data_IF_424375788806
#
_entry.id   IF_424375788806
#
_cell.length_a   1.000
_cell.length_b   1.000
_cell.length_c   1.000
_cell.angle_alpha   90.00
_cell.angle_beta   90.00
_cell.angle_gamma   90.00
#
_symmetry.space_group_name_H-M   'P 1'
#
loop_
_entity.id
_entity.type
_entity.pdbx_description
1 polymer ?
#
# COMPACT_ATOMS: atom_id res chain seq x y z
N UNK A 1 -36.93 -57.27 27.83
CA UNK A 1 -37.97 -56.08 28.38
C UNK A 1 -36.58 -55.22 29.40
N UNK A 2 -36.63 -54.02 29.09
CA UNK A 2 -36.40 -53.31 29.75
C UNK A 2 -34.74 -52.68 30.33
N UNK A 3 -34.04 -52.05 29.84
CA UNK A 3 -34.72 -50.24 29.33
C UNK A 3 -34.36 -49.20 30.67
N UNK A 4 -33.53 -48.88 31.06
CA UNK A 4 -33.10 -47.49 31.85
C UNK A 4 -31.56 -47.84 31.86
N UNK A 5 -30.96 -46.33 31.72
CA UNK A 5 -31.22 -45.22 32.09
C UNK A 5 -30.01 -44.21 32.02
N UNK A 6 -30.00 -43.48 30.92
CA UNK A 6 -29.27 -42.43 31.46
C UNK A 6 -29.20 -41.00 29.85
N UNK A 7 -30.51 -40.27 30.41
CA UNK A 7 -31.06 -39.07 30.52
C UNK A 7 -29.50 -37.99 29.55
N UNK A 8 -30.45 -37.50 28.32
CA UNK A 8 -29.94 -36.58 27.51
C UNK A 8 -30.43 -34.89 28.25
N UNK A 9 -29.91 -34.38 28.49
CA UNK A 9 -29.90 -32.53 28.64
C UNK A 9 -30.18 -32.03 27.40
N UNK A 10 -31.53 -31.75 26.78
CA UNK A 10 -31.78 -30.39 25.73
C UNK A 10 -31.62 -29.58 26.71
N UNK A 11 -30.80 -28.87 26.15
CA UNK A 11 -31.14 -27.10 26.56
C UNK A 11 -31.57 -26.47 25.33
N UNK A 12 -32.90 -26.01 25.29
CA UNK A 12 -33.46 -25.17 24.20
C UNK A 12 -32.63 -24.13 23.73
N UNK A 13 -32.52 -24.06 22.58
CA UNK A 13 -31.25 -22.30 22.00
C UNK A 13 -32.15 -21.84 20.81
N UNK A 14 -33.41 -21.49 20.64
CA UNK A 14 -34.32 -20.49 19.77
C UNK A 14 -33.99 -19.22 20.21
N UNK A 15 -32.97 -18.78 20.54
CA UNK A 15 -32.89 -17.54 20.92
C UNK A 15 -31.47 -16.51 20.25
N UNK A 16 -30.10 -17.56 19.66
CA UNK A 16 -29.12 -17.00 18.79
C UNK A 16 -28.72 -16.93 16.85
N UNK A 17 -29.91 -17.12 16.40
CA UNK A 17 -30.18 -16.97 15.28
C UNK A 17 -30.04 -15.73 14.51
N UNK A 18 -30.93 -14.65 15.06
CA UNK A 18 -30.66 -13.18 14.73
C UNK A 18 -29.44 -12.41 15.06
N UNK A 19 -28.78 -12.82 16.50
CA UNK A 19 -27.55 -12.03 16.41
C UNK A 19 -26.36 -12.40 15.73
N UNK A 20 -26.07 -13.72 15.50
CA UNK A 20 -25.07 -13.84 14.66
C UNK A 20 -25.23 -13.84 13.49
N UNK A 21 -26.53 -13.75 12.97
CA UNK A 21 -26.57 -13.19 11.66
C UNK A 21 -26.71 -11.69 11.44
N UNK A 22 -26.89 -10.82 12.73
CA UNK A 22 -26.07 -9.47 12.56
C UNK A 22 -24.98 -9.13 12.45
N UNK A 23 -24.06 -9.91 13.64
CA UNK A 23 -22.77 -9.94 13.14
C UNK A 23 -21.74 -10.02 12.08
N UNK A 24 -22.45 -11.33 11.19
CA UNK A 24 -22.06 -11.29 9.88
C UNK A 24 -22.32 -10.59 8.79
N UNK A 25 -23.35 -10.05 9.16
CA UNK A 25 -23.76 -8.26 8.51
C UNK A 25 -22.91 -7.53 8.58
N UNK A 26 -22.60 -7.43 9.94
CA UNK A 26 -21.40 -6.23 10.38
C UNK A 26 -19.77 -6.63 9.92
N UNK A 27 -19.68 -7.33 9.93
CA UNK A 27 -18.35 -8.04 9.37
C UNK A 27 -18.01 -7.78 7.94
N UNK A 28 -19.54 -7.95 6.94
CA UNK A 28 -19.50 -7.91 5.57
C UNK A 28 -19.60 -6.32 5.23
N UNK A 29 -19.74 -5.66 6.31
CA UNK A 29 -20.38 -4.31 6.35
C UNK A 29 -18.82 -3.21 6.45
N UNK A 30 -18.06 -3.97 7.30
CA UNK A 30 -16.50 -3.69 7.41
C UNK A 30 -15.65 -4.26 6.22
N UNK A 31 -15.79 -5.28 5.79
CA UNK A 31 -14.96 -5.63 4.48
C UNK A 31 -15.36 -4.57 3.58
N UNK A 32 -16.89 -4.93 3.16
CA UNK A 32 -17.24 -3.17 1.88
C UNK A 32 -16.68 -1.84 2.17
N UNK A 33 -16.48 -1.33 3.39
CA UNK A 33 -15.93 -0.56 4.15
C UNK A 33 -14.61 -0.48 3.50
N UNK A 34 -13.55 -1.44 4.02
CA UNK A 34 -12.22 -1.25 3.65
C UNK A 34 -11.86 -1.30 1.99
N UNK A 35 -12.97 -1.98 1.28
CA UNK A 35 -12.96 -2.05 0.01
C UNK A 35 -13.57 -0.97 -1.00
N UNK A 36 -13.41 0.22 -0.13
CA UNK A 36 -14.38 1.50 -0.27
C UNK A 36 -15.87 1.57 -1.36
N UNK A 37 -16.30 0.10 -0.89
CA UNK A 37 -17.73 -0.02 -1.28
C UNK A 37 -18.78 0.44 -0.09
N UNK A 38 -18.70 1.83 0.21
CA UNK A 38 -19.35 2.55 0.92
C UNK A 38 -20.78 2.62 1.21
N UNK A 39 -21.50 2.44 0.29
CA UNK A 39 -23.08 1.95 0.15
C UNK A 39 -23.47 0.73 0.39
N UNK A 40 -22.94 -0.31 -0.17
CA UNK A 40 -22.85 -1.82 0.56
C UNK A 40 -22.94 -1.78 2.18
N UNK A 41 -21.77 -1.51 2.28
CA UNK A 41 -21.14 -1.58 3.28
C UNK A 41 -22.34 -0.51 4.81
N UNK A 42 -23.13 0.27 3.73
CA UNK A 42 -24.24 0.69 4.82
C UNK A 42 -25.69 0.14 4.83
N UNK A 43 -25.31 -0.10 3.58
CA UNK A 43 -26.47 -1.56 3.40
C UNK A 43 -26.51 -2.12 4.92
N UNK A 44 -25.42 -3.10 4.24
CA UNK A 44 -25.09 -3.93 5.30
C UNK A 44 -25.09 -3.70 6.99
N UNK A 45 -25.06 -2.46 7.06
CA UNK A 45 -25.13 -1.72 8.56
C UNK A 45 -25.62 -1.61 9.06
N UNK A 46 -27.15 -0.92 8.10
CA UNK A 46 -28.36 -0.64 8.38
C UNK A 46 -29.31 -1.90 8.64
N UNK A 47 -28.73 -3.11 7.86
CA UNK A 47 -29.66 -4.30 8.23
C UNK A 47 -29.24 -5.39 9.62
N UNK A 48 -27.71 -4.96 9.67
CA UNK A 48 -27.59 -5.81 11.33
C UNK A 48 -27.56 -5.02 12.18
N UNK A 49 -28.38 -3.92 12.51
CA UNK A 49 -28.98 -2.88 13.21
C UNK A 49 -30.46 -2.93 13.47
N UNK A 50 -30.66 -3.64 12.21
CA UNK A 50 -32.18 -3.66 12.83
C UNK A 50 -32.58 -5.27 13.01
N UNK A 51 -31.76 -6.20 12.80
CA UNK A 51 -31.66 -7.21 13.73
C UNK A 51 -31.12 -7.51 15.04
N UNK A 52 -30.06 -6.96 15.35
CA UNK A 52 -29.75 -6.26 16.85
C UNK A 52 -29.20 -4.62 17.24
N UNK A 53 -29.58 -4.31 17.52
CA UNK A 53 -29.26 -2.74 18.15
C UNK A 53 -27.95 -2.46 19.17
N UNK A 54 -27.41 -4.05 19.33
CA UNK A 54 -26.01 -4.04 20.11
C UNK A 54 -25.16 -4.80 19.37
N UNK A 55 -25.37 -5.13 17.98
CA UNK A 55 -24.33 -5.68 17.41
C UNK A 55 -22.80 -5.10 17.26
N UNK A 56 -22.75 -3.82 16.90
CA UNK A 56 -21.82 -3.25 17.08
C UNK A 56 -21.14 -3.37 18.57
N UNK A 57 -21.62 -3.32 19.79
CA UNK A 57 -20.73 -3.57 20.73
C UNK A 57 -20.39 -5.11 20.80
N UNK A 58 -20.96 -5.76 20.61
CA UNK A 58 -20.79 -7.80 20.32
C UNK A 58 -19.65 -7.70 19.54
N UNK A 59 -19.60 -7.04 18.25
CA UNK A 59 -18.48 -7.22 17.47
C UNK A 59 -17.50 -6.43 17.86
N UNK A 60 -17.61 -5.56 18.76
CA UNK A 60 -16.24 -4.79 19.48
C UNK A 60 -15.47 -5.32 20.00
N UNK A 61 -16.22 -6.59 20.60
CA UNK A 61 -15.99 -7.29 21.49
C UNK A 61 -15.07 -8.65 21.33
N UNK A 62 -15.67 -8.60 20.36
CA UNK A 62 -15.44 -10.10 18.98
C UNK A 62 -13.74 -9.50 18.43
N UNK A 63 -13.24 -8.20 18.48
CA UNK A 63 -12.30 -7.89 17.38
C UNK A 63 -11.71 -7.62 18.71
N UNK A 64 -12.27 -6.95 20.10
CA UNK A 64 -11.06 -7.07 21.26
C UNK A 64 -10.42 -7.80 21.59
N UNK A 65 -11.53 -9.55 21.68
CA UNK A 65 -11.13 -10.86 21.91
C UNK A 65 -9.98 -11.38 20.76
N UNK A 66 -10.33 -11.12 19.75
CA UNK A 66 -9.64 -11.40 18.27
C UNK A 66 -8.24 -11.10 18.74
N UNK A 67 -7.95 -9.69 18.83
CA UNK A 67 -6.66 -9.40 18.89
C UNK A 67 -6.33 -9.87 20.36
N UNK A 68 -7.09 -9.83 21.63
CA UNK A 68 -6.10 -10.79 22.99
C UNK A 68 -5.81 -12.09 22.39
N UNK A 69 -6.31 -12.63 22.08
CA UNK A 69 -5.93 -14.41 21.26
C UNK A 69 -4.97 -14.35 20.78
N UNK A 70 -4.74 -13.41 19.81
CA UNK A 70 -3.92 -13.16 18.53
C UNK A 70 -2.39 -13.17 19.10
N UNK A 71 -2.50 -12.13 20.19
CA UNK A 71 -1.44 -11.48 21.61
C UNK A 71 -1.22 -12.73 22.14
N UNK A 72 -2.13 -13.97 22.97
CA UNK A 72 -1.73 -14.76 23.83
C UNK A 72 -1.32 -16.07 22.42
N UNK A 73 -1.75 -16.78 21.25
CA UNK A 73 -1.47 -16.96 20.30
C UNK A 73 0.25 -16.50 19.59
N UNK A 74 0.14 -15.39 20.09
CA UNK A 74 1.66 -14.82 19.55
C UNK A 74 2.86 -15.47 20.74
N UNK A 75 1.94 -15.05 22.24
CA UNK A 75 2.81 -15.39 23.03
C UNK A 75 2.68 -17.63 23.58
N UNK A 76 1.94 -17.83 22.83
CA UNK A 76 2.13 -19.41 23.06
C UNK A 76 2.75 -20.09 21.76
N UNK A 77 2.92 -19.90 20.75
CA UNK A 77 3.33 -20.07 19.78
C UNK A 77 5.40 -19.58 19.81
N UNK A 78 5.24 -18.97 21.37
CA UNK A 78 6.75 -18.76 21.36
C UNK A 78 6.76 -20.31 22.37
N UNK A 79 5.68 -21.21 22.67
CA UNK A 79 5.95 -21.96 24.03
C UNK A 79 6.09 -23.34 22.84
N UNK A 80 5.65 -23.70 21.73
CA UNK A 80 5.53 -24.89 20.76
C UNK A 80 5.98 -25.08 19.37
N UNK A 81 7.70 -25.11 19.53
CA UNK A 81 7.48 -24.75 18.41
C UNK A 81 7.68 -26.59 17.62
N UNK A 82 7.05 -26.74 16.50
CA UNK A 82 7.02 -28.13 15.49
C UNK A 82 5.76 -27.87 14.40
N UNK A 83 6.27 -27.19 13.27
CA UNK A 83 5.97 -27.88 12.04
C UNK A 83 5.01 -27.11 11.05
N UNK A 84 5.28 -26.42 9.99
CA UNK A 84 4.32 -26.27 8.78
C UNK A 84 3.84 -25.33 8.14
N UNK A 85 4.77 -24.77 7.62
CA UNK A 85 3.74 -24.07 6.03
C UNK A 85 2.96 -23.41 5.96
N UNK A 86 3.00 -22.06 5.44
CA UNK A 86 2.63 -21.21 4.79
C UNK A 86 1.45 -20.47 4.72
N UNK A 87 1.19 -19.19 4.08
CA UNK A 87 0.42 -18.02 3.70
C UNK A 87 -0.88 -17.57 4.70
N UNK A 88 -0.37 -15.88 4.05
CA UNK A 88 -1.63 -15.11 3.57
C UNK A 88 -2.22 -14.34 4.65
N UNK A 89 -2.24 -13.04 4.42
CA UNK A 89 -3.15 -12.02 4.78
C UNK A 89 -3.53 -11.47 6.12
N UNK A 90 -2.69 -10.53 6.87
CA UNK A 90 -4.14 -9.96 7.85
C UNK A 90 -2.83 -8.16 7.89
N UNK A 91 -3.34 -6.73 7.09
CA UNK A 91 -3.57 -5.68 7.24
C UNK A 91 -3.26 -4.66 8.84
N UNK A 92 -2.40 -4.19 8.85
CA UNK A 92 -1.73 -3.62 9.45
C UNK A 92 -3.03 -2.39 10.09
N UNK A 93 -3.60 -1.80 10.82
CA UNK A 93 -3.32 -1.13 11.51
C UNK A 93 -2.68 -0.54 12.73
N UNK A 94 -2.04 0.16 13.01
CA UNK A 94 -1.66 0.80 13.82
C UNK A 94 -1.73 1.70 15.11
N UNK A 95 -1.12 1.09 15.92
CA UNK A 95 -0.84 2.15 17.15
C UNK A 95 0.59 1.85 17.58
N UNK A 96 1.01 3.10 18.00
CA UNK A 96 2.72 3.37 18.23
C UNK A 96 2.57 3.15 19.85
N UNK A 97 3.93 2.50 20.12
CA UNK A 97 4.14 2.12 21.04
C UNK A 97 6.05 2.03 21.11
N UNK A 98 6.38 3.10 21.80
CA UNK A 98 7.89 3.32 21.85
C UNK A 98 8.87 2.14 22.61
N UNK A 99 10.14 1.97 21.77
CA UNK A 99 11.01 1.44 22.59
C UNK A 99 11.22 1.05 23.82
N UNK A 100 11.00 -0.19 24.12
CA UNK A 100 11.67 -0.83 25.66
C UNK A 100 12.52 -1.98 24.61
N UNK A 101 13.83 -2.03 24.94
CA UNK A 101 14.58 -3.34 24.56
C UNK A 101 14.75 -4.09 25.96
N UNK A 102 13.41 -4.94 25.75
CA UNK A 102 13.59 -5.86 26.70
C UNK A 102 14.46 -7.27 26.09
N UNK A 103 16.09 -7.11 26.55
CA UNK A 103 17.19 -8.02 26.54
C UNK A 103 16.04 -9.41 27.37
N UNK A 104 15.62 -10.57 26.18
CA UNK A 104 15.38 -11.55 26.31
C UNK A 104 16.48 -12.63 26.88
N UNK A 105 16.92 -12.81 27.64
CA UNK A 105 17.45 -13.72 28.06
C UNK A 105 17.36 -15.48 27.55
N UNK A 106 18.35 -15.48 26.75
CA UNK A 106 18.32 -16.62 25.64
C UNK A 106 18.94 -18.18 26.63
N UNK A 107 17.47 -18.72 27.15
CA UNK A 107 17.92 -20.32 26.92
C UNK A 107 18.69 -20.65 25.98
N UNK A 108 19.94 -21.20 26.33
CA UNK A 108 20.44 -21.24 25.08
C UNK A 108 20.23 -22.86 24.33
N UNK A 109 19.07 -22.87 23.06
CA UNK A 109 19.28 -23.54 22.44
C UNK A 109 20.64 -24.08 21.65
N UNK A 110 20.42 -25.29 20.92
CA UNK A 110 22.31 -25.36 20.70
C UNK A 110 22.40 -24.93 19.24
N UNK A 111 23.26 -23.89 19.21
CA UNK A 111 22.76 -23.08 17.52
C UNK A 111 23.42 -24.18 17.11
N UNK A 112 22.80 -24.67 15.93
CA UNK A 112 23.34 -25.82 14.90
C UNK A 112 24.42 -24.68 14.00
N UNK A 113 25.26 -25.48 13.90
CA UNK A 113 26.61 -24.46 13.10
C UNK A 113 26.13 -24.01 11.50
N UNK A 114 26.49 -22.88 11.31
CA UNK A 114 25.63 -22.30 10.32
C UNK A 114 27.12 -22.70 9.41
N UNK A 115 27.41 -24.01 8.66
CA UNK A 115 28.39 -24.54 8.11
C UNK A 115 28.93 -23.35 6.64
N UNK A 116 28.23 -22.68 6.15
CA UNK A 116 28.76 -21.68 5.42
C UNK A 116 29.36 -20.40 6.05
N UNK A 117 28.88 -19.91 7.19
CA UNK A 117 29.92 -18.91 7.91
C UNK A 117 31.32 -19.64 8.61
N UNK A 118 31.27 -20.93 8.96
CA UNK A 118 31.95 -21.59 9.22
C UNK A 118 32.95 -22.15 8.50
N UNK A 119 33.02 -22.41 7.02
CA UNK A 119 33.49 -22.53 5.69
C UNK A 119 33.89 -21.43 4.76
N UNK A 120 33.48 -20.19 4.89
CA UNK A 120 33.60 -19.41 4.18
C UNK A 120 34.29 -18.12 4.44
N UNK A 121 35.34 -17.52 4.36
CA UNK A 121 35.95 -15.99 4.59
C UNK A 121 34.41 -15.15 4.14
N UNK A 122 34.36 -14.19 5.41
CA UNK A 122 33.79 -12.85 5.12
C UNK A 122 33.42 -12.24 3.61
N UNK A 123 34.85 -12.22 3.10
CA UNK A 123 34.69 -11.80 1.72
C UNK A 123 34.30 -12.52 1.01
N UNK A 124 33.78 -13.69 0.96
CA UNK A 124 33.45 -14.52 0.16
C UNK A 124 31.75 -14.67 0.02
N UNK A 125 31.21 -14.85 1.30
CA UNK A 125 30.03 -14.05 1.64
C UNK A 125 29.57 -12.97 1.76
N UNK A 126 30.54 -11.83 1.67
CA UNK A 126 29.89 -10.26 1.19
C UNK A 126 29.89 -10.57 -0.74
N UNK A 127 31.04 -11.52 -1.66
CA UNK A 127 30.23 -11.59 -2.50
C UNK A 127 29.19 -12.38 -3.06
N UNK A 128 28.89 -13.44 -1.91
CA UNK A 128 27.68 -13.64 -2.29
C UNK A 128 26.17 -12.47 -2.00
N UNK A 129 26.41 -11.87 -0.60
CA UNK A 129 25.53 -10.43 -0.64
C UNK A 129 25.57 -9.88 -2.00
N UNK A 130 26.51 -9.27 -2.81
CA UNK A 130 26.95 -8.27 -3.81
C UNK A 130 25.61 -9.46 -5.13
N UNK A 131 25.96 -10.56 -4.82
CA UNK A 131 25.39 -11.41 -5.81
C UNK A 131 23.63 -11.70 -5.72
N UNK A 132 23.38 -11.49 -4.60
CA UNK A 132 22.12 -11.59 -4.10
C UNK A 132 21.38 -10.48 -4.38
N UNK A 133 22.13 -9.12 -3.78
CA UNK A 133 21.25 -8.01 -4.40
C UNK A 133 21.05 -7.68 -5.74
N UNK A 134 22.02 -8.06 -6.34
CA UNK A 134 21.93 -7.87 -8.19
C UNK A 134 20.48 -8.65 -8.57
N UNK A 135 20.24 -9.45 -8.01
CA UNK A 135 19.18 -10.03 -8.59
C UNK A 135 17.88 -10.30 -7.81
N UNK A 136 17.71 -9.98 -6.32
CA UNK A 136 16.46 -9.18 -5.53
C UNK A 136 16.43 -8.83 -4.65
N UNK A 137 16.28 -7.65 -4.70
CA UNK A 137 16.35 -6.73 -3.17
C UNK A 137 15.16 -7.49 -2.01
N UNK A 138 14.37 -8.61 -2.63
CA UNK A 138 13.33 -9.24 -1.63
C UNK A 138 14.71 -10.24 -0.78
N UNK A 139 15.35 -11.17 -1.71
CA UNK A 139 15.97 -12.17 -1.69
C UNK A 139 16.99 -11.25 -0.20
N UNK A 140 17.86 -10.28 -0.73
CA UNK A 140 18.52 -9.08 -0.03
C UNK A 140 17.78 -9.40 1.57
N UNK A 141 16.74 -8.58 1.79
CA UNK A 141 16.20 -8.52 2.94
C UNK A 141 15.94 -10.28 3.58
N UNK A 142 15.75 -11.08 3.15
CA UNK A 142 15.42 -12.28 3.41
C UNK A 142 16.74 -12.73 3.95
N UNK A 143 18.38 -12.44 3.29
CA UNK A 143 19.15 -13.07 3.35
C UNK A 143 19.77 -12.44 4.84
N UNK A 144 19.03 -11.29 4.98
CA UNK A 144 19.61 -10.10 6.04
C UNK A 144 18.83 -11.04 7.33
N UNK A 145 18.13 -11.33 7.04
CA UNK A 145 16.89 -11.88 8.53
C UNK A 145 17.54 -13.45 8.97
N UNK A 146 18.43 -14.07 7.87
CA UNK A 146 18.54 -15.84 8.39
C UNK A 146 19.34 -15.81 9.45
N UNK A 147 20.66 -14.82 9.76
CA UNK A 147 21.57 -14.89 11.11
C UNK A 147 22.10 -13.19 11.34
N UNK A 148 22.57 -13.14 12.56
CA UNK A 148 23.84 -11.62 12.89
C UNK A 148 24.47 -11.71 11.67
N UNK A 149 25.42 -12.53 11.23
CA UNK A 149 26.45 -11.80 10.24
C UNK A 149 26.45 -11.60 9.36
N UNK A 150 25.26 -12.60 8.50
CA UNK A 150 24.52 -11.89 6.97
C UNK A 150 23.46 -10.25 7.58
N UNK A 151 23.05 -10.09 8.59
CA UNK A 151 22.38 -8.66 9.04
C UNK A 151 23.40 -7.54 8.80
N UNK A 152 24.67 -7.94 9.35
CA UNK A 152 25.85 -6.94 9.70
C UNK A 152 26.62 -7.04 7.94
N UNK A 153 26.87 -7.62 7.26
CA UNK A 153 27.51 -8.03 6.16
C UNK A 153 26.05 -7.40 5.03
N UNK A 154 24.88 -7.14 5.38
CA UNK A 154 23.82 -6.98 4.24
C UNK A 154 24.01 -5.41 4.44
N UNK A 155 23.70 -5.07 5.74
CA UNK A 155 23.67 -3.33 6.26
C UNK A 155 25.11 -2.44 6.75
N UNK A 156 26.08 -3.58 6.93
CA UNK A 156 27.47 -2.82 6.98
C UNK A 156 27.56 -2.00 5.51
N UNK A 157 27.63 -2.76 4.66
CA UNK A 157 28.17 -2.09 3.43
C UNK A 157 27.76 -1.11 2.98
N UNK A 158 27.98 -0.74 1.92
CA UNK A 158 27.31 0.64 1.54
C UNK A 158 27.36 -0.18 0.32
N UNK A 159 28.09 -1.20 -0.47
CA UNK A 159 27.57 -1.21 -1.67
C UNK A 159 26.33 -1.57 -2.39
N UNK A 160 25.80 -2.34 -1.62
CA UNK A 160 24.08 -2.65 -1.79
C UNK A 160 23.29 -1.42 -1.82
N UNK A 161 23.60 -0.57 -1.15
CA UNK A 161 22.56 0.69 -0.66
C UNK A 161 22.94 1.47 -2.28
N UNK A 162 24.81 1.59 -2.97
CA UNK A 162 24.78 1.84 -4.12
C UNK A 162 24.01 1.15 -5.09
N UNK A 163 24.37 -0.01 -5.38
CA UNK A 163 23.20 -0.79 -6.29
C UNK A 163 22.08 -0.47 -6.31
N UNK A 164 21.54 -0.13 -5.28
CA UNK A 164 19.88 -0.20 -5.30
C UNK A 164 19.69 1.66 -5.34
N UNK A 165 20.68 2.40 -5.05
CA UNK A 165 20.26 3.85 -5.91
C UNK A 165 21.00 4.08 -7.08
N UNK A 166 21.46 3.04 -7.30
CA UNK A 166 21.88 2.98 -8.92
C UNK A 166 20.68 2.39 -9.77
N UNK A 167 20.21 1.75 -9.43
CA UNK A 167 18.98 0.83 -10.23
C UNK A 167 17.64 1.54 -10.15
N UNK A 168 17.33 2.40 -9.24
CA UNK A 168 16.08 2.96 -8.53
C UNK A 168 16.07 4.90 -9.40
N UNK A 169 17.41 5.24 -8.99
CA UNK A 169 17.52 6.21 -9.68
C UNK A 169 17.52 6.75 -11.43
N UNK A 170 18.30 5.59 -12.00
CA UNK A 170 18.49 5.95 -12.90
C UNK A 170 17.23 5.12 -14.22
N UNK A 171 16.37 5.10 -13.30
CA UNK A 171 15.12 4.80 -13.80
C UNK A 171 14.64 6.45 -13.59
N UNK A 172 14.73 7.54 -13.22
CA UNK A 172 13.64 8.58 -12.85
C UNK A 172 14.00 9.31 -14.03
N UNK A 173 12.66 10.05 -14.43
CA UNK A 173 12.58 11.07 -15.44
C UNK A 173 12.77 12.77 -14.41
N UNK A 174 13.36 13.52 -15.40
CA UNK A 174 13.62 14.99 -14.24
C UNK A 174 13.58 15.88 -15.35
N UNK A 175 12.79 16.93 -14.82
CA UNK A 175 12.40 17.99 -16.29
C UNK A 175 14.17 18.72 -16.67
N UNK A 176 14.00 18.85 -17.68
CA UNK A 176 15.36 19.45 -18.16
C UNK A 176 14.84 20.93 -17.46
N UNK A 177 13.75 22.02 -18.10
CA UNK A 177 13.53 22.93 -17.42
C UNK A 177 14.01 23.21 -15.82
N UNK A 178 13.96 22.80 -15.40
CA UNK A 178 14.26 22.58 -13.70
C UNK A 178 15.53 22.08 -13.79
N UNK A 179 16.25 21.05 -14.46
CA UNK A 179 18.03 20.85 -14.20
C UNK A 179 18.66 22.05 -15.19
N UNK A 180 18.24 22.88 -16.21
CA UNK A 180 18.22 24.19 -16.50
C UNK A 180 18.68 25.18 -15.73
N UNK A 181 17.69 25.75 -14.76
CA UNK A 181 17.58 26.66 -14.10
C UNK A 181 18.34 26.23 -12.66
N UNK A 182 18.38 24.99 -12.32
CA UNK A 182 19.50 25.03 -11.37
C UNK A 182 21.11 24.70 -11.40
N UNK A 183 20.98 24.77 -13.14
CA UNK A 183 22.36 24.74 -13.39
C UNK A 183 23.35 23.23 -13.62
N UNK A 184 22.35 22.51 -13.32
CA UNK A 184 22.64 20.56 -13.59
C UNK A 184 22.56 20.13 -14.55
N UNK A 185 23.91 20.15 -15.41
CA UNK A 185 23.98 18.95 -16.39
C UNK A 185 23.75 17.16 -16.36
N UNK A 186 24.40 17.33 -14.89
CA UNK A 186 24.86 15.41 -14.61
C UNK A 186 24.17 15.79 -13.17
N UNK A 187 22.79 14.94 -12.48
CA UNK A 187 22.74 14.48 -11.29
C UNK A 187 23.50 14.13 -10.36
N UNK A 188 24.87 13.61 -10.95
CA UNK A 188 25.94 12.96 -9.97
C UNK A 188 26.34 13.31 -8.99
N UNK A 189 26.52 14.77 -9.22
CA UNK A 189 27.22 15.84 -9.22
C UNK A 189 26.53 16.53 -7.97
N UNK A 190 25.20 17.06 -7.85
CA UNK A 190 24.62 17.23 -7.25
C UNK A 190 24.05 16.37 -6.05
N UNK A 191 24.40 14.80 -6.52
CA UNK A 191 23.77 13.72 -5.38
C UNK A 191 25.04 13.46 -4.23
N UNK A 192 25.92 14.27 -5.12
CA UNK A 192 27.27 13.86 -4.26
C UNK A 192 27.13 14.92 -3.55
N UNK A 193 27.10 15.95 -3.77
CA UNK A 193 26.62 17.62 -2.69
C UNK A 193 25.75 17.44 -1.82
N UNK A 194 24.59 16.49 -1.74
CA UNK A 194 23.54 16.77 -1.15
C UNK A 194 24.02 15.48 -0.30
N UNK A 195 24.30 14.62 -0.49
CA UNK A 195 23.81 12.98 0.22
C UNK A 195 25.47 12.72 0.40
N UNK A 196 26.55 13.69 -0.10
CA UNK A 196 28.49 12.93 0.27
C UNK A 196 28.45 11.67 0.19
N UNK A 197 27.86 11.02 -0.77
CA UNK A 197 28.36 10.06 -0.57
C UNK A 197 27.86 8.63 -0.18
N UNK A 198 26.71 9.29 0.97
CA UNK A 198 25.62 8.28 1.78
C UNK A 198 24.89 7.94 1.06
N UNK A 199 24.67 6.72 0.05
CA UNK A 199 23.46 6.48 -1.05
C UNK A 199 22.62 5.50 0.40
N UNK A 200 22.38 5.07 1.50
CA UNK A 200 21.33 4.53 2.71
C UNK A 200 20.91 5.57 3.03
N UNK A 201 21.46 6.93 3.35
CA UNK A 201 20.29 8.16 3.51
C UNK A 201 20.02 8.90 2.21
N UNK A 202 20.68 9.42 1.28
CA UNK A 202 19.75 8.66 -0.15
C UNK A 202 18.37 8.29 -0.51
N UNK A 203 18.58 7.14 -0.27
CA UNK A 203 17.36 6.06 -0.76
C UNK A 203 16.31 6.24 0.32
N UNK A 204 17.06 7.11 1.44
CA UNK A 204 15.46 7.18 2.74
C UNK A 204 14.92 8.61 2.18
N UNK A 205 15.46 9.74 1.94
CA UNK A 205 15.39 10.91 1.59
C UNK A 205 14.97 11.63 0.45
N UNK A 206 15.54 11.45 -0.48
CA UNK A 206 15.16 11.36 -1.67
C UNK A 206 13.89 10.65 -2.60
N UNK A 207 13.12 11.60 -2.77
CA UNK A 207 11.62 11.04 -3.44
C UNK A 207 11.82 10.40 -4.69
N UNK A 208 11.10 9.01 -4.82
CA UNK A 208 10.78 8.52 -6.21
C UNK A 208 10.06 7.95 -5.89
N UNK A 209 9.34 7.63 -7.73
CA UNK A 209 8.34 6.66 -8.58
C UNK A 209 8.47 5.74 -8.29
N UNK A 210 7.62 4.73 -8.06
CA UNK A 210 7.76 3.17 -7.78
C UNK A 210 7.14 2.94 -8.92
N UNK A 211 7.52 1.68 -10.01
CA UNK A 211 7.18 1.08 -11.41
C UNK A 211 6.58 -0.23 -10.58
N UNK A 212 7.00 -1.05 -10.03
CA UNK A 212 7.08 -2.40 -9.18
C UNK A 212 5.02 -2.10 -8.90
N UNK A 213 4.03 -1.22 -8.71
CA UNK A 213 2.79 -1.09 -8.89
C UNK A 213 2.16 -0.77 -9.36
N UNK A 214 1.14 0.34 -8.77
CA UNK A 214 -0.13 0.79 -9.34
C UNK A 214 -0.64 1.77 -7.77
N UNK A 215 -1.01 3.08 -8.00
CA UNK A 215 -0.82 4.10 -7.24
C UNK A 215 -2.58 4.30 -7.69
N UNK A 216 -3.43 4.24 -5.93
CA UNK A 216 -4.79 4.06 -6.26
C UNK A 216 -5.30 5.83 -5.80
N UNK A 217 -6.26 6.29 -5.42
CA UNK A 217 -6.97 7.15 -4.88
C UNK A 217 -8.04 6.73 -5.03
N UNK A 218 -9.50 6.60 -3.96
CA UNK A 218 -10.23 6.18 -3.67
C UNK A 218 -10.74 7.64 -3.22
N UNK A 219 -12.36 7.85 -3.72
CA UNK A 219 -12.51 8.75 -3.56
C UNK A 219 -14.75 8.74 -3.41
N UNK A 220 -14.91 9.03 -2.61
CA UNK A 220 -16.25 9.25 -2.48
C UNK A 220 -17.37 10.02 -2.12
N UNK A 221 -18.08 10.46 -2.86
CA UNK A 221 -18.77 11.78 -2.87
C UNK A 221 -20.45 11.06 -2.98
N UNK A 222 -21.16 12.50 -2.05
CA UNK A 222 -22.72 12.02 -2.00
C UNK A 222 -23.42 12.21 -3.31
N UNK A 223 -24.18 11.90 -4.34
CA UNK A 223 -25.27 12.60 -5.06
C UNK A 223 -26.67 12.22 -4.51
N UNK A 224 -26.98 13.34 -4.40
CA UNK A 224 -28.57 13.36 -4.52
C UNK A 224 -29.22 13.19 -5.26
N UNK A 225 -30.41 12.17 -5.58
CA UNK A 225 -31.30 11.83 -6.13
C UNK A 225 -32.51 12.60 -6.66
N UNK A 226 -32.76 12.49 -7.68
CA UNK A 226 -34.02 13.14 -8.25
C UNK A 226 -35.45 12.76 -6.93
N UNK A 227 -36.30 13.63 -7.01
CA UNK A 227 -37.21 13.25 -5.72
C UNK A 227 -38.28 12.72 -6.67
N UNK A 228 -38.83 11.68 -6.59
CA UNK A 228 -40.51 11.73 -7.17
C UNK A 228 -41.19 12.85 -6.43
N UNK A 229 -42.44 12.94 -7.56
CA UNK A 229 -43.15 13.94 -7.25
C UNK A 229 -44.05 13.56 -6.05
N UNK A 230 -44.36 14.65 -4.78
CA UNK A 230 -44.88 14.13 -3.95
C UNK A 230 -43.99 13.67 -2.53
N UNK A 231 -43.01 13.46 -3.16
CA UNK A 231 -41.89 13.13 -1.72
C UNK A 231 -41.68 14.28 -0.89
N UNK A 232 -41.46 13.88 0.81
CA UNK A 232 -41.44 15.34 2.02
C UNK A 232 -40.09 15.21 1.41
N UNK A 233 -39.67 16.30 1.48
CA UNK A 233 -38.01 16.78 1.39
C UNK A 233 -37.21 16.38 2.64
N UNK A 234 -37.81 16.01 3.45
CA UNK A 234 -36.85 15.17 4.96
C UNK A 234 -36.24 13.96 4.31
N UNK A 235 -36.63 13.41 3.93
CA UNK A 235 -36.35 11.62 2.86
C UNK A 235 -35.26 11.78 1.59
N UNK A 236 -34.31 12.55 1.42
CA UNK A 236 -33.78 12.66 0.65
C UNK A 236 -32.61 11.41 0.86
N UNK A 237 -32.88 10.20 -0.36
CA UNK A 237 -32.37 8.94 -0.81
C UNK A 237 -30.87 9.84 -1.07
N UNK A 238 -30.04 10.02 0.02
CA UNK A 238 -28.47 10.05 -0.09
C UNK A 238 -28.00 9.09 -1.00
N UNK A 239 -27.11 8.88 -2.09
CA UNK A 239 -26.11 7.72 -2.58
C UNK A 239 -25.05 8.30 -2.79
N UNK A 240 -23.97 7.25 -1.91
CA UNK A 240 -22.82 7.81 -2.39
C UNK A 240 -21.91 7.08 -3.53
N UNK A 241 -21.52 7.68 -4.01
CA UNK A 241 -20.60 6.77 -5.59
C UNK A 241 -19.02 7.05 -4.83
N UNK A 242 -18.58 6.00 -4.95
CA UNK A 242 -17.19 5.68 -4.84
C UNK A 242 -16.63 5.48 -6.45
N UNK A 243 -15.56 6.02 -6.27
CA UNK A 243 -14.75 6.37 -7.83
C UNK A 243 -12.94 6.17 -7.72
N UNK A 244 -12.31 5.58 -8.83
CA UNK A 244 -11.15 5.14 -8.42
C UNK A 244 -10.74 6.25 -9.09
N UNK A 245 -9.11 6.25 -9.00
CA UNK A 245 -8.24 6.97 -10.21
C UNK A 245 -6.93 5.96 -9.79
N UNK A 246 -6.15 5.29 -10.76
CA UNK A 246 -5.73 4.65 -11.08
C UNK A 246 -4.11 5.53 -11.70
N UNK A 247 -3.07 5.73 -10.97
CA UNK A 247 -2.01 5.77 -11.93
C UNK A 247 -0.95 4.72 -12.09
N UNK A 248 -0.11 3.99 -13.45
CA UNK A 248 0.52 2.91 -13.20
C UNK A 248 2.00 3.63 -13.84
N UNK A 249 3.21 3.94 -13.30
CA UNK A 249 4.29 4.72 -14.08
C UNK A 249 5.00 3.55 -14.91
N UNK A 250 5.81 3.73 -15.65
CA UNK A 250 6.85 3.37 -16.64
C UNK A 250 8.51 3.80 -16.40
N UNK A 251 9.64 3.19 -16.62
CA UNK A 251 10.94 3.57 -17.04
C UNK A 251 10.81 4.51 -18.16
N UNK A 252 10.28 4.20 -19.04
CA UNK A 252 10.39 5.19 -19.98
C UNK A 252 9.69 6.99 -20.39
N UNK A 253 8.72 6.85 -19.04
CA UNK A 253 8.53 8.40 -18.92
C UNK A 253 7.25 8.57 -18.81
N UNK A 254 6.80 7.17 -19.59
CA UNK A 254 4.99 6.93 -19.36
C UNK A 254 4.24 6.80 -18.26
N UNK A 255 3.02 7.18 -18.51
CA UNK A 255 2.08 6.60 -17.11
C UNK A 255 0.97 6.42 -17.76
N UNK A 256 0.03 5.56 -17.08
CA UNK A 256 -1.01 4.74 -17.23
C UNK A 256 -2.14 5.89 -16.45
N UNK A 257 -3.20 6.36 -16.73
CA UNK A 257 -3.95 6.70 -16.39
C UNK A 257 -5.38 6.63 -16.74
N UNK A 258 -6.12 6.14 -15.43
CA UNK A 258 -7.82 5.74 -15.41
C UNK A 258 -8.52 6.15 -14.39
N UNK A 259 -9.68 6.76 -14.52
CA UNK A 259 -10.21 7.07 -13.55
C UNK A 259 -11.66 5.95 -14.01
N UNK A 260 -12.24 5.56 -12.87
CA UNK A 260 -13.50 4.34 -13.39
C UNK A 260 -13.75 3.90 -11.90
N UNK A 261 -15.00 3.88 -11.95
CA UNK A 261 -16.15 3.09 -10.57
C UNK A 261 -15.77 2.04 -10.15
N UNK A 262 -14.97 1.23 -11.10
CA UNK A 262 -14.24 -0.41 -10.87
C UNK A 262 -12.86 -0.52 -9.92
N UNK A 263 -13.14 -1.47 -8.84
CA UNK A 263 -12.89 -1.93 -7.82
C UNK A 263 -11.16 -2.13 -8.22
N UNK A 264 -10.08 -1.90 -7.88
CA UNK A 264 -8.91 -2.56 -7.43
C UNK A 264 -8.74 -4.11 -7.90
N UNK A 265 -9.52 -5.22 -7.33
CA UNK A 265 -9.04 -6.24 -7.70
C UNK A 265 -9.89 -6.63 -9.78
N UNK A 266 -10.72 -5.82 -10.06
CA UNK A 266 -10.95 -6.05 -11.67
C UNK A 266 -10.05 -5.72 -12.52
N UNK A 267 -8.70 -4.15 -12.04
CA UNK A 267 -8.37 -2.98 -12.92
C UNK A 267 -7.16 -3.71 -12.61
N UNK A 268 -6.26 -4.20 -11.88
CA UNK A 268 -4.60 -3.91 -11.49
C UNK A 268 -4.21 -5.34 -12.20
N UNK A 269 -5.28 -6.19 -12.43
CA UNK A 269 -4.45 -7.59 -13.52
C UNK A 269 -4.23 -7.38 -14.69
N UNK A 270 -5.36 -6.15 -15.02
CA UNK A 270 -5.12 -6.13 -16.92
C UNK A 270 -4.62 -4.55 -17.04
N UNK A 271 -4.52 -3.98 -15.86
CA UNK A 271 -4.12 -2.58 -16.14
C UNK A 271 -2.26 -2.20 -16.60
N UNK A 272 -2.17 -2.52 -17.35
CA UNK A 272 -0.82 -2.71 -18.42
C UNK A 272 -0.92 -1.87 -19.82
N UNK A 273 0.24 -1.10 -20.28
CA UNK A 273 0.66 -0.53 -21.39
C UNK A 273 0.27 -1.47 -22.59
N UNK A 274 0.47 -2.93 -22.76
CA UNK A 274 -0.07 -3.57 -23.77
C UNK A 274 -1.50 -3.88 -23.68
N UNK A 275 -2.01 -3.91 -22.72
CA UNK A 275 -3.39 -4.36 -22.63
C UNK A 275 -4.36 -2.57 -23.70
N UNK A 276 -5.16 -3.18 -24.38
CA UNK A 276 -5.98 -1.78 -24.80
C UNK A 276 -6.99 -1.89 -23.85
N UNK A 277 -6.61 -1.11 -22.55
CA UNK A 277 -7.82 -0.57 -21.03
C UNK A 277 -8.40 0.65 -21.76
N UNK A 278 -9.88 0.10 -21.54
CA UNK A 278 -10.65 1.22 -21.90
C UNK A 278 -11.12 2.33 -21.03
N UNK A 279 -10.61 3.41 -21.56
CA UNK A 279 -10.77 4.78 -20.98
C UNK A 279 -9.72 5.11 -20.41
N UNK A 280 -8.45 4.40 -20.18
CA UNK A 280 -7.42 4.77 -19.61
C UNK A 280 -6.68 5.47 -20.49
N UNK A 281 -6.31 6.93 -20.00
CA UNK A 281 -5.08 7.28 -20.87
C UNK A 281 -3.66 7.56 -20.93
N UNK A 282 -2.72 7.45 -22.03
CA UNK A 282 -1.44 7.60 -21.44
C UNK A 282 -0.66 8.62 -21.35
N UNK A 283 -0.32 8.96 -20.54
CA UNK A 283 0.55 10.48 -19.91
C UNK A 283 1.66 10.09 -19.92
N UNK A 284 2.43 11.63 -19.56
CA UNK A 284 4.09 11.79 -19.83
C UNK A 284 4.50 12.38 -18.30
N UNK A 285 5.51 11.44 -17.36
CA UNK A 285 5.81 12.21 -16.02
C UNK A 285 7.02 12.57 -16.32
N UNK A 286 7.70 13.40 -15.32
CA UNK A 286 8.64 13.96 -15.01
C UNK A 286 8.52 14.75 -13.39
N UNK A 287 9.59 14.38 -12.24
CA UNK A 287 10.28 15.06 -11.86
C UNK A 287 11.22 16.62 -11.44
N UNK A 288 10.38 17.42 -11.00
CA UNK A 288 11.56 18.57 -11.07
C UNK A 288 12.37 18.40 -9.57
N UNK A 289 13.61 19.19 -9.73
CA UNK A 289 14.70 19.24 -9.08
C UNK A 289 14.05 19.90 -7.37
N UNK A 290 13.29 21.17 -7.99
CA UNK A 290 12.49 21.94 -6.70
C UNK A 290 11.84 20.86 -5.89
N UNK A 291 12.37 22.02 -4.52
CA UNK A 291 11.11 21.27 -3.59
C UNK A 291 11.56 19.76 -3.20
N UNK A 292 12.88 19.50 -3.05
CA UNK A 292 13.63 18.41 -2.40
C UNK A 292 13.08 17.23 -3.20
N UNK A 293 13.07 17.50 -4.80
CA UNK A 293 12.95 16.65 -5.50
C UNK A 293 11.62 15.45 -5.39
N UNK A 294 10.75 16.50 -4.87
CA UNK A 294 9.65 15.65 -4.55
C UNK A 294 7.91 15.99 -5.40
N UNK A 295 8.24 17.15 -6.45
CA UNK A 295 7.38 17.18 -7.23
C UNK A 295 7.82 16.47 -8.21
N UNK A 296 6.21 15.70 -9.02
CA UNK A 296 5.66 14.88 -9.64
C UNK A 296 5.06 15.57 -10.53
N UNK A 297 5.01 15.71 -12.03
CA UNK A 297 4.46 16.57 -12.99
C UNK A 297 4.20 15.28 -13.88
N UNK A 298 2.67 15.26 -14.25
CA UNK A 298 1.70 14.77 -14.97
C UNK A 298 1.74 15.31 -16.65
N UNK A 299 1.73 14.82 -17.40
CA UNK A 299 1.28 15.95 -18.60
C UNK A 299 0.76 14.86 -19.86
N UNK A 300 -0.85 15.08 -20.19
CA UNK A 300 -1.23 14.63 -21.25
C UNK A 300 -2.22 16.20 -22.27
N UNK A 301 -2.13 15.48 -23.24
CA UNK A 301 -2.92 16.21 -24.28
C UNK A 301 -4.33 15.57 -25.30
N UNK A 302 -4.87 16.36 -25.98
CA UNK A 302 -5.88 16.48 -26.35
C UNK A 302 -6.20 16.99 -27.57
N UNK A 303 -6.91 16.74 -28.38
CA UNK A 303 -7.28 17.77 -29.54
C UNK A 303 -7.35 19.72 -29.18
N UNK A 304 -8.24 19.62 -28.17
CA UNK A 304 -8.53 20.76 -27.35
C UNK A 304 -7.65 21.27 -26.20
N UNK A 305 -6.86 20.70 -25.32
CA UNK A 305 -6.45 21.17 -24.17
C UNK A 305 -5.08 20.29 -23.72
N UNK A 306 -4.14 21.17 -23.31
CA UNK A 306 -2.93 20.10 -22.67
C UNK A 306 -3.37 20.25 -20.95
N UNK A 307 -3.36 19.15 -20.50
CA UNK A 307 -3.72 19.26 -19.15
C UNK A 307 -2.01 18.76 -18.66
N UNK A 308 -2.30 19.36 -16.89
CA UNK A 308 -0.97 18.83 -15.87
C UNK A 308 -1.34 19.29 -14.82
N UNK A 309 -1.01 18.00 -14.41
CA UNK A 309 -1.22 17.39 -13.02
C UNK A 309 0.01 17.53 -11.83
N UNK A 310 -0.24 17.98 -11.10
CA UNK A 310 1.00 18.24 -10.07
C UNK A 310 0.87 17.61 -8.84
N UNK A 311 1.70 16.75 -8.52
CA UNK A 311 1.69 15.76 -7.47
C UNK A 311 2.57 16.04 -6.52
N UNK A 312 2.98 15.47 -5.22
CA UNK A 312 3.84 15.44 -4.29
C UNK A 312 4.01 14.33 -3.88
N UNK A 313 5.45 14.28 -3.47
CA UNK A 313 5.85 12.29 -3.03
C UNK A 313 6.29 12.65 -1.71
N UNK A 314 5.33 11.87 -0.84
CA UNK A 314 5.29 11.57 0.60
C UNK A 314 5.38 10.53 1.37
N UNK A 315 5.79 10.06 2.29
CA UNK A 315 6.05 8.79 3.13
C UNK A 315 4.57 8.71 3.36
N UNK A 316 4.28 7.47 3.56
CA UNK A 316 2.74 6.73 4.67
C UNK A 316 3.14 5.81 5.34
N UNK A 317 3.30 6.89 6.66
CA UNK A 317 4.07 6.49 7.85
C UNK A 317 5.23 5.73 8.02
N UNK A 318 5.53 4.40 7.88
CA UNK A 318 6.76 3.89 7.95
C UNK A 318 7.26 3.51 6.52
N UNK A 319 6.37 3.59 5.22
CA UNK A 319 6.50 3.51 4.06
C UNK A 319 6.93 4.34 3.20
N UNK A 320 7.94 4.10 2.81
CA UNK A 320 8.54 5.35 2.43
C UNK A 320 8.37 5.54 0.62
N UNK A 321 8.03 6.85 0.29
CA UNK A 321 7.63 7.41 -1.20
C UNK A 321 5.99 6.76 -1.70
N UNK A 322 5.40 6.24 -0.49
CA UNK A 322 4.28 5.61 -0.91
C UNK A 322 2.89 6.52 -0.97
N UNK A 323 2.94 7.48 -0.91
CA UNK A 323 1.67 8.56 -1.13
C UNK A 323 2.01 9.62 -2.28
N UNK A 324 1.19 9.88 -2.75
CA UNK A 324 1.43 11.16 -3.80
C UNK A 324 0.28 12.03 -3.47
N UNK A 325 0.57 13.21 -3.05
CA UNK A 325 -0.58 14.28 -2.37
C UNK A 325 -0.77 15.19 -3.60
N UNK A 326 -2.02 15.71 -4.17
CA UNK A 326 -2.46 16.94 -4.68
C UNK A 326 -1.96 18.00 -4.39
N UNK A 327 -1.32 18.93 -5.28
CA UNK A 327 -0.72 20.30 -5.82
C UNK A 327 -1.33 20.72 -6.25
N UNK A 328 -1.46 21.02 -7.68
CA UNK A 328 -2.68 21.35 -8.50
C UNK A 328 -2.90 20.50 -9.80
N UNK A 329 -3.90 21.17 -10.29
CA UNK A 329 -4.14 20.43 -11.62
C UNK A 329 -4.69 21.06 -12.73
N UNK A 330 -4.33 21.62 -13.61
CA UNK A 330 -4.66 22.89 -14.62
C UNK A 330 -4.65 22.37 -16.09
N UNK A 331 -5.33 23.04 -17.17
CA UNK A 331 -5.79 22.71 -18.46
C UNK A 331 -4.78 24.16 -18.94
N UNK A 332 -4.01 23.98 -20.48
CA UNK A 332 -3.91 24.75 -21.56
C UNK A 332 -4.81 25.17 -22.31
N UNK A 333 -5.30 26.02 -23.05
CA UNK A 333 -6.02 25.70 -24.14
C UNK A 333 -4.90 26.00 -25.41
N UNK A 334 -5.24 26.03 -26.84
CA UNK A 334 -4.45 26.51 -27.44
C UNK A 334 -3.74 27.56 -27.73
N UNK A 335 -4.21 28.75 -27.17
CA UNK A 335 -3.83 29.92 -26.85
C UNK A 335 -3.07 29.77 -25.51
N UNK A 336 -2.27 29.17 -24.86
CA UNK A 336 -1.79 28.80 -23.79
C UNK A 336 -2.33 29.43 -22.06
N UNK A 337 -4.00 29.69 -22.67
CA UNK A 337 -4.92 30.64 -21.43
C UNK A 337 -4.72 28.80 -19.87
N UNK A 338 -4.19 29.42 -19.18
CA UNK A 338 -4.26 28.28 -17.91
C UNK A 338 -6.26 28.33 -17.83
N UNK A 339 -6.49 27.47 -17.31
CA UNK A 339 -7.82 26.86 -16.46
C UNK A 339 -7.36 26.00 -15.34
N UNK A 340 -7.32 26.57 -14.27
CA UNK A 340 -7.20 25.43 -13.09
C UNK A 340 -8.16 24.94 -12.20
N UNK A 341 -8.36 23.72 -11.73
CA UNK A 341 -9.37 22.55 -11.87
C UNK A 341 -9.13 22.87 -10.01
N UNK A 342 -10.11 22.72 -8.95
CA UNK A 342 -10.35 22.62 -7.67
C UNK A 342 -9.81 21.42 -6.99
N UNK A 343 -8.96 21.31 -6.13
CA UNK A 343 -8.64 20.33 -5.36
C UNK A 343 -8.89 19.96 -4.29
N UNK A 344 -9.71 21.14 -3.41
CA UNK A 344 -10.62 20.86 -2.49
C UNK A 344 -10.83 19.55 -1.70
N UNK A 345 -11.71 18.90 -2.77
CA UNK A 345 -12.38 17.55 -2.57
C UNK A 345 -10.80 15.90 -3.07
N UNK A 346 -9.89 16.78 -3.14
CA UNK A 346 -9.60 15.40 -4.10
C UNK A 346 -8.33 14.64 -3.05
N UNK A 347 -8.36 13.76 -3.18
CA UNK A 347 -7.78 12.10 -1.91
C UNK A 347 -6.56 11.94 -2.75
N UNK A 348 -5.51 11.34 -1.47
CA UNK A 348 -3.76 11.33 -2.34
C UNK A 348 -4.01 10.02 -3.00
N UNK A 349 -3.20 9.60 -3.54
CA UNK A 349 -3.17 8.12 -4.04
C UNK A 349 -1.87 7.42 -3.37
N UNK A 350 -2.25 6.42 -3.20
CA UNK A 350 -1.51 5.10 -2.09
C UNK A 350 -1.12 4.18 -2.89
N UNK A 351 0.25 3.85 -2.78
CA UNK A 351 1.03 2.91 -3.87
C UNK A 351 0.65 1.55 -3.14
N UNK A 352 0.31 0.54 -4.08
CA UNK A 352 0.33 -0.65 -3.91
C UNK A 352 0.98 -1.46 -4.87
N UNK A 353 1.63 -2.43 -4.09
CA UNK A 353 2.59 -3.47 -4.91
C UNK A 353 1.69 -4.57 -5.39
N UNK A 354 2.09 -4.72 -7.06
CA UNK A 354 1.52 -5.96 -7.56
C UNK A 354 2.54 -6.81 -8.22
N UNK A 355 2.54 -8.14 -7.83
CA UNK A 355 3.51 -9.01 -7.83
C UNK A 355 3.54 -9.55 -9.69
N UNK A 356 2.62 -8.97 -10.58
CA UNK A 356 2.62 -9.64 -11.51
C UNK A 356 2.90 -8.72 -12.56
N UNK A 357 3.65 -7.69 -12.09
CA UNK A 357 4.05 -6.26 -12.97
C UNK A 357 5.97 -6.34 -13.39
N UNK A 358 6.05 -7.21 -11.92
CA UNK A 358 7.63 -7.50 -12.32
C UNK A 358 8.20 -8.03 -13.20
N UNK A 359 7.22 -9.24 -13.69
CA UNK A 359 7.66 -10.10 -14.66
C UNK A 359 7.35 -9.68 -15.97
N UNK A 360 6.97 -8.49 -16.79
CA UNK A 360 6.34 -8.22 -17.74
C UNK A 360 7.09 -7.09 -18.17
N UNK A 361 7.93 -6.62 -17.44
CA UNK A 361 9.11 -5.01 -17.52
C UNK A 361 10.45 -5.79 -18.83
#
# INVERSE_FOLDING_TARGET
MDGSSMSALMVSSNGHFPATQALQLWENGVLKEREGSMMDAITCYRQALKLDEGVEKTYRRKVLEDLRLAKQLRELKIDNGSGGDKNEAETEIMAGEEGHGTLKDQEAEEIKPCWILDMLPKEILLQIVHHVVRTSSESWLNLSLANSTFNALCFGDPAPYKTFAHDIYALQHYDEASMMLNGVSNLDSLETTLWQGDCAKMLRERPYVKFEGIYISTVNYLRHGANPEGSLSLIRPVHMITYYRYFRFYPDGTCLRLLSTDQPSFVVKSFAHENNVRHAEICHWSLSLDDNFSRLVITRSNEKYRFQETLEIKNQAHKRHHRFMWVESCAFDKEDKRLDFGMRNEKPFYFSRVKSYVTRQ
#
